data_IF_960299085019
#
_entry.id   IF_960299085019
#
_cell.length_a   1.000
_cell.length_b   1.000
_cell.length_c   1.000
_cell.angle_alpha   90.00
_cell.angle_beta   90.00
_cell.angle_gamma   90.00
#
_symmetry.space_group_name_H-M   'P 1'
#
loop_
_entity.id
_entity.type
_entity.pdbx_description
1 polymer ?
#
# COMPACT_ATOMS: atom_id res chain seq x y z
N UNK A 1 4.49 -0.51 12.35
CA UNK A 1 3.74 -1.19 11.74
C UNK A 1 2.68 -0.69 11.17
N UNK A 2 2.69 -0.53 9.89
CA UNK A 2 0.99 0.05 8.98
C UNK A 2 -0.23 -1.22 9.20
N UNK A 3 -1.21 -0.71 9.78
CA UNK A 3 -2.61 -1.28 9.88
C UNK A 3 -2.76 -1.78 7.95
N UNK A 4 -3.86 -2.84 7.91
CA UNK A 4 -4.09 -3.11 7.04
C UNK A 4 -5.53 -3.12 7.83
N UNK A 5 -6.45 -2.10 6.65
CA UNK A 5 -7.53 -1.68 6.95
C UNK A 5 -8.75 -2.33 6.29
N UNK A 6 -8.04 -3.15 4.57
CA UNK A 6 -9.23 -3.77 4.06
C UNK A 6 -8.30 -4.10 2.83
N UNK A 7 -8.73 -5.47 2.87
CA UNK A 7 -8.27 -6.51 1.58
C UNK A 7 -9.23 -7.01 1.09
N UNK A 8 -9.47 -6.39 -0.62
CA UNK A 8 -10.28 -7.14 -1.95
C UNK A 8 -9.64 -7.67 -2.55
N UNK A 9 -10.21 -9.21 -3.27
CA UNK A 9 -9.91 -9.96 -4.08
C UNK A 9 -10.42 -9.11 -5.52
N UNK A 10 -9.60 -8.49 -6.61
CA UNK A 10 -10.10 -8.19 -7.67
C UNK A 10 -10.20 -8.79 -8.66
N UNK A 11 -9.61 -9.91 -8.80
CA UNK A 11 -9.53 -11.42 -9.70
C UNK A 11 -8.31 -12.27 -9.23
N UNK A 12 -8.36 -13.36 -9.99
CA UNK A 12 -6.87 -14.56 -9.70
C UNK A 12 -5.95 -13.39 -9.89
N UNK A 13 -4.82 -13.54 -8.78
CA UNK A 13 -3.86 -12.98 -8.36
C UNK A 13 -4.07 -11.81 -8.22
N UNK A 14 -4.86 -10.76 -8.14
CA UNK A 14 -5.03 -9.27 -8.16
C UNK A 14 -5.79 -8.75 -6.91
N UNK A 15 -5.13 -8.50 -6.19
CA UNK A 15 -5.67 -8.14 -4.55
C UNK A 15 -5.36 -6.38 -4.54
N UNK A 16 -6.48 -5.54 -3.89
CA UNK A 16 -6.22 -4.48 -3.55
C UNK A 16 -6.41 -4.41 -1.88
N UNK A 17 -5.32 -3.57 -1.35
CA UNK A 17 -5.16 -3.28 -0.46
C UNK A 17 -5.48 -1.65 0.64
N UNK A 18 -5.94 -1.58 1.43
CA UNK A 18 -5.96 -0.16 1.66
C UNK A 18 -5.51 -0.13 3.40
N UNK A 19 -4.36 0.59 3.32
CA UNK A 19 -3.34 0.67 4.29
C UNK A 19 -3.76 1.77 5.06
N UNK A 20 -3.48 1.77 6.64
CA UNK A 20 -3.42 2.68 7.62
C UNK A 20 -2.27 3.73 7.65
N UNK A 21 -1.90 4.48 6.61
CA UNK A 21 -0.55 5.36 6.49
C UNK A 21 -1.03 6.71 6.54
N UNK A 22 -1.29 7.40 7.14
CA UNK A 22 -2.12 9.16 6.89
C UNK A 22 -0.89 10.38 6.30
N UNK A 23 0.36 9.97 6.94
CA UNK A 23 1.60 10.60 6.60
C UNK A 23 2.28 10.00 4.78
N UNK A 24 1.81 9.39 4.61
CA UNK A 24 1.86 8.80 3.13
C UNK A 24 0.58 9.25 2.56
N UNK A 25 -0.49 9.07 3.02
CA UNK A 25 -1.92 9.90 2.40
C UNK A 25 -1.86 11.15 2.41
N UNK A 26 -1.35 11.74 2.90
CA UNK A 26 -1.64 13.32 2.44
C UNK A 26 -0.25 13.83 1.84
N UNK A 27 0.66 13.12 1.33
CA UNK A 27 1.47 13.49 1.12
C UNK A 27 1.58 13.32 -0.74
N UNK A 28 1.27 11.84 -1.15
CA UNK A 28 1.14 11.18 -2.23
C UNK A 28 0.36 11.92 -3.43
N UNK A 29 1.50 11.89 -4.56
CA UNK A 29 0.95 12.69 -5.68
C UNK A 29 1.21 11.39 -6.89
N UNK A 30 0.23 11.28 -8.06
CA UNK A 30 0.24 10.88 -9.11
C UNK A 30 1.51 10.41 -9.65
N UNK A 31 1.79 9.09 -9.82
CA UNK A 31 3.09 8.82 -9.98
C UNK A 31 4.04 8.36 -9.26
N UNK A 32 3.66 8.25 -7.69
CA UNK A 32 4.19 7.71 -7.06
C UNK A 32 3.87 6.44 -6.23
N UNK A 33 4.79 5.69 -6.13
CA UNK A 33 4.92 4.85 -5.20
C UNK A 33 5.64 4.40 -3.86
N UNK A 34 5.77 3.47 -3.11
CA UNK A 34 5.56 3.03 -1.74
C UNK A 34 6.43 1.60 -1.92
N UNK A 35 7.45 1.95 -0.87
CA UNK A 35 8.46 0.23 -0.73
C UNK A 35 7.79 0.02 0.32
N UNK A 36 7.33 -1.33 0.41
CA UNK A 36 6.44 -2.10 1.21
C UNK A 36 7.44 -3.51 1.82
N UNK A 37 7.66 -3.65 2.81
CA UNK A 37 7.86 -4.73 3.64
C UNK A 37 7.27 -5.82 4.51
N UNK A 38 6.81 -7.01 4.19
CA UNK A 38 6.13 -7.51 5.08
C UNK A 38 6.44 -8.11 6.91
N UNK A 39 7.94 -8.51 6.56
CA UNK A 39 8.02 -8.44 7.98
C UNK A 39 9.96 -8.71 8.08
N UNK A 40 10.54 -8.83 9.06
CA UNK A 40 11.55 -8.35 9.21
C UNK A 40 12.43 -8.94 8.24
N UNK A 41 12.62 -10.42 8.16
CA UNK A 41 13.30 -11.15 6.99
C UNK A 41 12.60 -11.04 5.71
N UNK A 42 11.58 -9.90 5.39
CA UNK A 42 11.38 -10.06 4.14
C UNK A 42 11.77 -9.06 3.23
N UNK A 43 11.93 -8.90 1.82
CA UNK A 43 12.31 -8.28 0.83
C UNK A 43 11.71 -6.65 0.52
N UNK A 44 12.17 -5.96 0.42
CA UNK A 44 11.54 -4.67 0.17
C UNK A 44 11.15 -4.99 -1.68
N UNK A 45 9.77 -4.23 -1.82
CA UNK A 45 9.11 -4.17 -3.07
C UNK A 45 8.49 -3.18 -3.52
N UNK A 46 8.64 -2.67 -4.45
CA UNK A 46 7.82 -1.26 -4.76
C UNK A 46 6.32 -1.50 -5.15
N UNK A 47 5.56 -0.86 -4.64
CA UNK A 47 4.31 -1.05 -5.11
C UNK A 47 3.25 0.48 -5.04
N UNK A 48 2.85 0.98 -6.60
CA UNK A 48 1.99 1.50 -6.51
C UNK A 48 0.87 2.46 -5.77
N UNK A 49 0.65 3.35 -5.38
CA UNK A 49 -0.20 4.39 -4.49
C UNK A 49 -1.39 4.52 -5.68
N UNK A 50 -2.23 3.79 -5.72
CA UNK A 50 -3.31 3.70 -6.36
C UNK A 50 -4.37 4.57 -6.36
N UNK A 51 -4.60 5.03 -4.73
CA UNK A 51 -5.75 5.79 -4.68
C UNK A 51 -5.07 6.50 -3.07
N UNK A 52 -5.30 7.76 -2.53
CA UNK A 52 -5.89 8.00 -1.39
C UNK A 52 -6.45 8.85 -0.66
N UNK A 53 -7.05 8.46 0.37
CA UNK A 53 -8.17 9.45 1.45
C UNK A 53 -7.52 10.06 2.27
N UNK A 54 -7.47 11.23 2.56
CA UNK A 54 -6.15 11.76 3.37
C UNK A 54 -7.51 11.87 4.84
#
# INVERSE_FOLDING_TARGET
MTKVLKKQVLSSGIKRFELDAPEIARKAMPGQFVILRVNESGERIPLTVADTVP
#
